data_IF_922714090216
#
_entry.id   IF_922714090216
#
_cell.length_a   1.000
_cell.length_b   1.000
_cell.length_c   1.000
_cell.angle_alpha   90.00
_cell.angle_beta   90.00
_cell.angle_gamma   90.00
#
_symmetry.space_group_name_H-M   'P 1'
#
loop_
_entity.id
_entity.type
_entity.pdbx_description
1 polymer ?
#
# COMPACT_ATOMS: atom_id res chain seq x y z
N UNK A 1 -62.60 -3.93 7.08
CA UNK A 1 -61.29 -3.01 6.72
C UNK A 1 -61.09 -4.08 8.27
N UNK A 2 -60.06 -5.10 7.92
CA UNK A 2 -59.05 -6.11 9.21
C UNK A 2 -58.34 -5.50 9.65
N UNK A 3 -58.02 -4.81 10.83
CA UNK A 3 -56.57 -4.53 11.28
C UNK A 3 -56.41 -5.86 12.24
N UNK A 4 -54.70 -5.71 11.92
CA UNK A 4 -53.90 -7.07 12.16
C UNK A 4 -53.54 -6.49 13.56
N UNK A 5 -53.32 -7.12 14.73
CA UNK A 5 -53.27 -7.34 16.00
C UNK A 5 -51.83 -7.04 15.83
N UNK A 6 -51.00 -6.58 16.52
CA UNK A 6 -49.48 -6.00 17.04
C UNK A 6 -49.22 -7.32 17.86
N UNK A 7 -48.18 -8.11 17.84
CA UNK A 7 -47.59 -8.88 18.66
C UNK A 7 -47.30 -8.54 19.87
N UNK A 8 -48.06 -8.77 20.67
CA UNK A 8 -47.74 -8.64 22.28
C UNK A 8 -46.28 -9.11 22.78
N UNK A 9 -45.51 -8.16 23.37
CA UNK A 9 -44.12 -8.47 24.59
C UNK A 9 -43.71 -9.21 25.29
N UNK A 10 -45.16 -10.42 25.28
CA UNK A 10 -45.09 -10.83 26.61
C UNK A 10 -44.76 -12.29 26.38
N UNK A 11 -43.28 -12.99 25.45
CA UNK A 11 -43.28 -13.92 25.87
C UNK A 11 -41.32 -14.17 25.24
N UNK A 12 -40.10 -13.80 25.52
CA UNK A 12 -39.05 -14.01 25.48
C UNK A 12 -38.60 -14.66 26.29
N UNK A 13 -38.83 -16.32 26.46
CA UNK A 13 -38.21 -16.99 26.59
C UNK A 13 -38.25 -18.16 25.51
N UNK A 14 -37.35 -17.97 24.73
CA UNK A 14 -36.95 -18.75 23.64
C UNK A 14 -35.10 -18.93 23.36
N UNK A 15 -34.64 -19.68 24.06
CA UNK A 15 -33.22 -19.80 23.45
C UNK A 15 -32.29 -18.45 23.42
N UNK A 16 -31.49 -18.45 23.85
CA UNK A 16 -29.94 -17.60 23.95
C UNK A 16 -29.23 -18.26 23.11
N UNK A 17 -29.47 -18.89 21.99
CA UNK A 17 -29.01 -19.23 20.37
C UNK A 17 -28.71 -18.34 19.56
N UNK A 18 -28.17 -17.28 19.97
CA UNK A 18 -27.53 -16.33 18.51
C UNK A 18 -26.95 -17.39 17.79
N UNK A 19 -27.55 -17.78 16.57
CA UNK A 19 -26.99 -18.66 15.94
C UNK A 19 -25.54 -18.11 15.16
N UNK A 20 -24.59 -18.25 15.73
CA UNK A 20 -23.07 -17.78 15.44
C UNK A 20 -23.11 -18.80 13.94
N UNK A 21 -22.21 -18.37 12.90
CA UNK A 21 -21.42 -19.24 11.76
C UNK A 21 -21.62 -20.95 12.97
N UNK A 22 -22.01 -21.58 12.00
CA UNK A 22 -21.77 -22.62 12.51
C UNK A 22 -20.78 -23.77 11.47
N UNK A 23 -19.18 -23.85 12.05
CA UNK A 23 -18.55 -25.04 11.27
C UNK A 23 -17.49 -24.21 10.66
N UNK A 24 -16.41 -25.05 10.92
CA UNK A 24 -15.05 -24.91 10.21
C UNK A 24 -14.95 -25.12 8.62
N UNK A 25 -15.76 -24.33 8.14
CA UNK A 25 -15.73 -24.14 6.49
C UNK A 25 -14.78 -22.92 6.32
N UNK A 26 -13.62 -23.71 5.61
CA UNK A 26 -12.53 -22.42 5.00
C UNK A 26 -13.11 -20.87 4.98
N UNK A 27 -13.30 -20.08 6.06
CA UNK A 27 -13.30 -18.56 5.73
C UNK A 27 -13.66 -18.53 3.72
N UNK A 28 -14.23 -18.07 3.75
CA UNK A 28 -14.70 -17.69 2.48
C UNK A 28 -13.45 -16.62 1.63
N UNK A 29 -12.24 -17.24 0.79
CA UNK A 29 -11.68 -16.65 0.39
C UNK A 29 -11.37 -15.13 -0.22
N UNK A 30 -12.40 -14.82 -0.08
CA UNK A 30 -13.18 -13.54 -0.38
C UNK A 30 -13.58 -13.37 0.79
N UNK A 31 -13.00 -12.18 1.87
CA UNK A 31 -13.68 -11.31 2.65
C UNK A 31 -14.48 -9.95 2.15
N UNK A 32 -15.88 -9.80 3.02
CA UNK A 32 -16.12 -8.25 3.22
C UNK A 32 -15.50 -8.11 4.33
N UNK A 33 -15.60 -6.35 4.29
CA UNK A 33 -15.93 -5.87 5.73
C UNK A 33 -16.62 -5.96 6.40
N UNK A 34 -16.52 -6.34 7.61
CA UNK A 34 -17.55 -7.07 8.86
C UNK A 34 -17.53 -8.59 8.79
N UNK A 35 -16.64 -9.22 8.26
CA UNK A 35 -16.86 -10.40 8.09
C UNK A 35 -16.30 -11.01 9.13
N UNK A 36 -16.72 -12.42 10.00
CA UNK A 36 -15.83 -12.83 10.97
C UNK A 36 -14.68 -13.68 10.16
N UNK A 37 -13.82 -13.60 10.68
CA UNK A 37 -12.36 -14.64 10.56
C UNK A 37 -11.94 -15.63 11.44
N UNK A 38 -12.94 -15.66 12.82
CA UNK A 38 -12.36 -16.82 13.47
C UNK A 38 -11.97 -15.92 14.87
N UNK A 39 -11.43 -17.08 16.03
CA UNK A 39 -11.26 -16.44 17.05
C UNK A 39 -9.30 -16.22 17.50
N UNK A 40 -9.08 -15.29 17.83
CA UNK A 40 -7.79 -14.21 18.16
C UNK A 40 -7.21 -15.38 18.56
N UNK A 41 -7.22 -16.44 18.69
CA UNK A 41 -6.68 -16.93 20.26
C UNK A 41 -5.40 -17.24 20.10
N UNK A 42 -4.86 -17.75 18.87
CA UNK A 42 -3.63 -18.69 18.63
C UNK A 42 -2.88 -17.80 16.98
N UNK A 43 -3.70 -16.84 16.82
CA UNK A 43 -3.91 -16.25 15.39
C UNK A 43 -4.01 -14.66 15.50
N UNK A 44 -2.48 -13.94 14.75
CA UNK A 44 -2.51 -12.63 15.19
C UNK A 44 -3.66 -11.69 14.35
N UNK A 45 -3.57 -10.35 14.26
CA UNK A 45 -4.28 -9.65 13.72
C UNK A 45 -2.70 -8.96 13.07
N UNK A 46 -3.13 -9.05 11.74
CA UNK A 46 -2.39 -8.62 10.39
C UNK A 46 -2.86 -7.52 9.74
N UNK A 47 -2.35 -7.12 8.53
CA UNK A 47 -2.95 -6.24 8.01
C UNK A 47 -4.71 -6.02 6.97
N UNK A 48 -5.11 -5.13 7.52
CA UNK A 48 -6.59 -5.38 7.21
C UNK A 48 -7.97 -5.99 8.12
N UNK A 49 -7.06 -6.32 9.68
CA UNK A 49 -7.73 -7.33 10.32
C UNK A 49 -7.93 -6.68 11.77
N UNK A 50 -8.93 -6.38 12.36
CA UNK A 50 -8.94 -5.66 13.64
C UNK A 50 -9.53 -7.14 14.53
N UNK A 51 -9.03 -7.07 15.77
CA UNK A 51 -9.08 -8.12 17.17
C UNK A 51 -10.70 -7.16 17.77
N UNK A 52 -11.71 -7.19 18.05
CA UNK A 52 -12.97 -7.71 18.62
C UNK A 52 -13.54 -8.05 19.42
N UNK A 53 -13.21 -8.09 20.53
CA UNK A 53 -14.04 -8.98 21.88
C UNK A 53 -13.40 -10.52 21.70
N UNK A 54 -12.06 -11.04 21.40
CA UNK A 54 -11.52 -12.06 21.22
C UNK A 54 -11.77 -12.49 19.55
N UNK A 55 -12.25 -11.97 19.08
CA UNK A 55 -12.73 -12.24 17.52
C UNK A 55 -11.56 -11.68 16.69
N UNK A 56 -11.56 -12.25 14.77
CA UNK A 56 -11.21 -11.17 14.10
C UNK A 56 -11.87 -10.79 13.04
N UNK A 57 -11.89 -9.44 12.45
CA UNK A 57 -12.84 -9.67 11.83
C UNK A 57 -12.23 -8.46 10.49
N UNK A 58 -13.03 -8.76 9.53
CA UNK A 58 -12.03 -7.89 7.90
C UNK A 58 -12.51 -6.81 7.96
N UNK A 59 -11.54 -5.81 8.34
CA UNK A 59 -11.55 -4.14 7.57
C UNK A 59 -11.75 -3.93 6.24
N UNK A 60 -11.53 -4.81 5.59
CA UNK A 60 -11.41 -4.95 4.32
C UNK A 60 -12.10 -5.78 3.15
N UNK A 61 -12.35 -5.07 2.25
CA UNK A 61 -12.60 -6.30 0.77
C UNK A 61 -11.62 -6.64 0.27
N UNK A 62 -11.29 -8.48 0.36
CA UNK A 62 -9.80 -8.50 -0.16
C UNK A 62 -10.25 -10.52 -0.06
N UNK A 63 -8.77 -10.79 -0.52
CA UNK A 63 -8.58 -12.15 -0.40
C UNK A 63 -7.69 -12.61 1.52
N UNK A 64 -8.62 -13.23 2.08
CA UNK A 64 -8.11 -13.90 3.72
C UNK A 64 -6.59 -14.56 3.02
N UNK A 65 -5.72 -14.06 3.95
CA UNK A 65 -4.25 -14.71 3.65
C UNK A 65 -3.81 -15.25 5.16
N UNK A 66 -3.68 -16.82 5.84
CA UNK A 66 -2.84 -16.77 6.84
C UNK A 66 -1.71 -17.13 6.71
N UNK A 67 -0.96 -16.86 6.98
CA UNK A 67 0.42 -16.88 7.25
C UNK A 67 1.45 -17.01 8.18
N UNK A 68 1.74 -17.86 8.63
CA UNK A 68 2.64 -18.03 10.08
C UNK A 68 1.77 -17.56 10.97
N UNK A 69 1.06 -17.67 11.37
CA UNK A 69 0.23 -17.47 12.40
C UNK A 69 -0.73 -16.05 12.31
N UNK A 70 -0.58 -15.42 11.48
CA UNK A 70 -1.34 -14.12 11.04
C UNK A 70 -2.02 -13.99 9.64
N UNK A 71 -3.06 -13.43 10.54
CA UNK A 71 -4.22 -13.36 9.58
C UNK A 71 -4.01 -12.31 9.17
N UNK A 72 -4.31 -11.88 7.81
CA UNK A 72 -4.49 -10.74 6.87
C UNK A 72 -4.99 -11.21 5.90
N UNK A 73 -5.93 -9.38 5.47
CA UNK A 73 -6.47 -9.29 3.71
C UNK A 73 -5.98 -8.46 3.21
N UNK A 74 -5.63 -9.46 1.86
CA UNK A 74 -4.94 -9.07 0.46
C UNK A 74 -5.83 -8.03 0.03
N UNK A 75 -6.35 -6.86 0.49
CA UNK A 75 -7.31 -5.54 -0.27
C UNK A 75 -7.32 -5.85 -2.15
N UNK A 76 -8.15 -5.69 -2.66
CA UNK A 76 -8.32 -5.61 -4.27
C UNK A 76 -8.26 -4.00 -4.64
N UNK A 77 -8.30 -3.07 -3.61
CA UNK A 77 -7.89 -1.80 -4.17
C UNK A 77 -7.04 -1.23 -2.76
N UNK A 78 -6.22 -0.62 -2.96
CA UNK A 78 -5.00 0.17 -1.52
C UNK A 78 -4.91 1.51 -2.60
N UNK A 79 -4.50 2.50 -1.32
CA UNK A 79 -4.05 3.46 -0.93
C UNK A 79 -2.61 3.36 -0.32
N UNK A 80 -1.40 3.43 -0.47
CA UNK A 80 -0.34 3.59 -0.23
C UNK A 80 -0.48 3.69 1.59
N UNK A 81 -0.27 3.09 2.34
CA UNK A 81 -0.18 4.09 4.17
C UNK A 81 1.49 4.04 4.22
N UNK A 82 2.18 4.94 4.84
CA UNK A 82 3.32 5.23 5.28
C UNK A 82 3.43 4.32 6.15
N UNK A 83 4.51 3.57 5.88
CA UNK A 83 5.29 3.33 7.38
C UNK A 83 6.67 3.53 7.44
N UNK A 84 7.45 3.38 8.59
CA UNK A 84 8.29 4.22 9.00
C UNK A 84 9.55 2.90 8.14
N UNK A 85 11.03 3.66 7.78
CA UNK A 85 11.67 3.23 6.40
C UNK A 85 11.18 2.62 5.45
N UNK A 86 9.83 2.91 4.85
CA UNK A 86 9.34 2.88 3.61
C UNK A 86 10.39 3.41 2.31
N UNK A 87 10.68 3.42 1.27
CA UNK A 87 11.49 3.62 0.62
C UNK A 87 10.61 4.07 -0.50
N UNK A 88 10.27 5.44 -1.02
CA UNK A 88 9.32 6.14 -1.69
C UNK A 88 9.57 7.32 -2.68
N UNK A 89 8.87 6.79 -4.04
CA UNK A 89 9.00 8.15 -4.61
C UNK A 89 7.89 9.02 -4.86
N UNK A 90 8.65 10.27 -4.37
CA UNK A 90 7.52 11.40 -4.27
C UNK A 90 7.71 12.23 -5.27
N UNK A 91 6.38 13.83 -5.46
CA UNK A 91 6.03 14.66 -6.07
C UNK A 91 7.13 15.76 -4.99
N UNK A 92 7.28 17.06 -5.91
CA UNK A 92 7.68 18.13 -5.01
C UNK A 92 6.28 19.06 -5.20
N UNK A 93 5.31 19.16 -4.36
CA UNK A 93 3.90 19.91 -4.63
C UNK A 93 4.44 21.85 -4.23
N UNK A 94 5.00 21.64 -3.10
CA UNK A 94 5.29 23.11 -2.78
C UNK A 94 6.77 23.04 -1.80
N UNK A 95 6.98 23.98 -1.16
CA UNK A 95 8.02 24.62 -0.84
C UNK A 95 8.12 26.04 -0.22
N UNK A 96 8.61 25.90 0.85
CA UNK A 96 8.58 27.06 2.00
C UNK A 96 9.83 27.18 2.37
N UNK A 97 10.45 28.57 2.55
CA UNK A 97 11.89 28.73 3.10
C UNK A 97 12.65 27.86 3.84
N UNK A 98 11.85 26.64 4.48
CA UNK A 98 12.74 25.53 5.19
C UNK A 98 12.18 24.14 4.95
N UNK A 99 11.03 23.90 4.37
CA UNK A 99 10.43 22.87 3.98
C UNK A 99 10.00 22.53 2.87
N UNK A 100 10.02 21.31 2.42
CA UNK A 100 9.31 20.42 0.89
C UNK A 100 8.19 19.85 1.47
N UNK A 101 7.27 20.23 0.75
CA UNK A 101 6.06 19.35 1.03
C UNK A 101 5.84 18.39 -0.32
N UNK A 102 5.78 17.22 0.07
CA UNK A 102 6.09 16.20 -1.32
C UNK A 102 4.50 15.17 -1.10
N UNK A 103 4.28 15.09 -2.43
CA UNK A 103 3.30 14.29 -2.47
C UNK A 103 3.76 12.50 -2.80
N UNK A 104 3.09 12.00 -2.04
CA UNK A 104 3.73 10.31 -2.14
C UNK A 104 3.18 9.38 -2.44
N UNK A 105 1.91 9.61 -2.86
CA UNK A 105 0.70 8.68 -2.98
C UNK A 105 0.02 8.15 -1.83
N UNK A 106 0.70 8.83 -0.49
CA UNK A 106 -0.19 8.68 0.56
C UNK A 106 -1.51 9.60 1.10
N UNK A 107 -2.69 9.17 1.78
CA UNK A 107 -3.64 10.15 2.14
C UNK A 107 -3.14 11.39 2.52
N UNK A 108 -2.41 12.00 2.67
CA UNK A 108 -1.58 13.56 3.41
C UNK A 108 -0.24 13.36 2.77
N UNK A 109 0.36 14.28 2.45
CA UNK A 109 1.61 14.99 2.11
C UNK A 109 2.51 14.59 3.09
N UNK A 110 3.62 14.36 2.71
CA UNK A 110 4.98 14.77 3.72
C UNK A 110 5.80 15.33 3.20
N UNK A 111 6.52 15.90 4.56
CA UNK A 111 6.93 17.11 4.44
C UNK A 111 8.76 16.52 4.95
N UNK A 112 8.95 17.41 3.73
CA UNK A 112 10.71 16.79 4.16
C UNK A 112 11.47 18.48 4.90
N UNK A 113 12.18 18.31 5.59
CA UNK A 113 12.83 19.50 6.79
C UNK A 113 13.86 19.71 6.21
N UNK A 114 14.60 20.72 5.86
CA UNK A 114 15.91 20.65 5.19
C UNK A 114 16.91 20.76 5.76
N UNK A 115 16.79 20.25 6.98
CA UNK A 115 17.50 19.35 7.67
C UNK A 115 17.64 17.56 7.49
N UNK A 116 16.62 17.31 6.83
CA UNK A 116 17.21 16.05 6.16
C UNK A 116 16.77 16.00 4.58
N UNK A 117 16.77 16.80 4.52
CA UNK A 117 17.45 17.40 2.62
C UNK A 117 18.76 16.74 2.33
N UNK A 118 18.75 17.33 0.32
CA UNK A 118 19.95 17.01 0.03
C UNK A 118 20.92 18.20 0.80
N UNK A 119 22.37 17.72 0.90
CA UNK A 119 23.40 18.36 1.71
C UNK A 119 23.70 19.92 1.22
N UNK A 120 23.63 20.10 -0.23
CA UNK A 120 23.82 21.14 -0.66
C UNK A 120 22.82 22.17 -0.38
N UNK A 121 21.71 22.09 0.44
CA UNK A 121 20.67 23.01 0.55
C UNK A 121 21.01 24.22 1.47
N UNK A 122 20.95 25.61 0.81
CA UNK A 122 21.42 26.74 1.88
C UNK A 122 19.84 27.18 1.98
N UNK A 123 20.06 28.43 3.70
CA UNK A 123 18.47 28.90 3.91
C UNK A 123 18.47 29.76 3.18
N UNK A 124 16.91 29.71 2.55
CA UNK A 124 16.43 30.38 1.35
C UNK A 124 16.92 30.17 -0.21
N UNK A 125 17.89 29.02 -0.53
CA UNK A 125 18.40 28.89 -1.54
C UNK A 125 17.69 27.65 -2.09
N UNK A 126 16.81 26.57 -0.85
CA UNK A 126 15.88 25.88 -1.19
C UNK A 126 15.11 25.39 -2.67
N UNK A 127 14.93 26.22 -3.48
CA UNK A 127 14.38 26.19 -4.55
C UNK A 127 15.61 26.05 -5.79
N UNK A 128 16.70 26.38 -5.66
CA UNK A 128 18.11 25.93 -6.90
C UNK A 128 17.95 24.47 -6.42
N UNK A 129 17.88 23.77 -5.50
CA UNK A 129 18.06 22.13 -4.78
C UNK A 129 16.78 21.78 -5.74
N UNK A 130 15.81 21.68 -5.03
CA UNK A 130 14.58 21.16 -5.49
C UNK A 130 13.29 22.08 -6.02
N UNK A 131 12.68 21.70 -6.53
CA UNK A 131 11.95 22.66 -7.40
C UNK A 131 10.54 22.23 -7.42
N UNK A 132 9.46 22.72 -7.58
CA UNK A 132 8.05 22.38 -7.70
C UNK A 132 7.84 21.31 -8.76
N UNK A 133 7.16 20.06 -8.72
CA UNK A 133 7.23 19.64 -9.75
C UNK A 133 8.46 18.37 -9.96
N UNK A 134 9.83 18.51 -8.98
CA UNK A 134 11.04 17.62 -9.08
C UNK A 134 10.49 16.19 -8.82
N UNK A 135 10.74 15.67 -9.02
CA UNK A 135 10.52 13.54 -8.71
C UNK A 135 11.84 13.54 -7.61
N UNK A 136 11.69 12.68 -6.51
CA UNK A 136 12.67 12.83 -5.24
C UNK A 136 12.34 10.86 -5.05
N UNK A 137 13.29 11.17 -5.16
CA UNK A 137 13.75 9.46 -4.03
C UNK A 137 14.16 9.62 -2.50
N UNK A 138 13.39 8.92 -1.82
CA UNK A 138 13.23 9.62 -0.56
C UNK A 138 12.76 8.18 0.35
N UNK A 139 13.04 8.23 1.78
CA UNK A 139 12.69 7.49 2.72
C UNK A 139 11.96 7.88 3.87
N UNK A 140 10.54 7.26 4.16
CA UNK A 140 9.76 7.79 5.22
C UNK A 140 10.56 7.29 7.09
N UNK A 141 11.09 8.55 7.67
CA UNK A 141 11.71 8.34 8.59
C UNK A 141 10.75 7.99 9.54
N UNK A 142 9.49 8.91 9.94
CA UNK A 142 8.98 9.02 10.87
C UNK A 142 7.10 9.19 10.17
N UNK A 143 6.28 8.80 11.09
CA UNK A 143 4.94 8.52 10.49
C UNK A 143 4.13 9.31 12.36
N UNK A 144 3.85 10.81 11.80
CA UNK A 144 3.16 11.53 13.12
C UNK A 144 1.42 10.50 13.19
N UNK A 145 1.24 10.65 14.38
CA UNK A 145 -0.53 10.61 15.05
C UNK A 145 -1.47 10.89 14.01
N UNK A 146 -1.21 12.09 13.81
CA UNK A 146 -1.99 12.99 12.41
C UNK A 146 -2.02 12.48 11.20
N UNK A 147 -1.26 11.00 11.10
CA UNK A 147 -0.91 10.82 9.73
C UNK A 147 -0.21 11.50 8.38
N UNK A 148 0.32 13.05 8.96
CA UNK A 148 1.84 13.42 8.32
C UNK A 148 3.12 12.39 8.09
N UNK A 149 3.38 12.50 7.64
CA UNK A 149 5.04 11.66 7.32
C UNK A 149 6.49 12.67 7.25
N UNK A 150 7.14 12.19 8.02
CA UNK A 150 8.54 13.34 7.36
C UNK A 150 9.18 12.40 6.82
N UNK A 151 9.82 12.42 5.79
CA UNK A 151 10.34 11.85 4.86
C UNK A 151 12.50 12.40 5.03
N UNK A 152 13.14 11.58 4.25
CA UNK A 152 14.61 11.98 4.74
C UNK A 152 15.08 11.69 3.16
N UNK A 153 15.67 12.20 2.87
CA UNK A 153 16.67 12.51 1.50
C UNK A 153 18.55 11.78 2.15
N UNK A 154 18.67 11.89 3.38
CA UNK A 154 20.03 11.33 3.82
C UNK A 154 19.98 9.59 3.65
N UNK A 155 21.06 9.10 3.08
CA UNK A 155 20.99 7.92 3.10
C UNK A 155 21.52 7.11 1.92
N UNK A 156 21.76 6.04 1.66
CA UNK A 156 22.36 5.25 0.60
C UNK A 156 21.03 5.45 -0.33
N UNK A 157 21.36 5.51 -1.83
CA UNK A 157 20.55 5.46 -3.05
C UNK A 157 19.68 6.77 -3.19
N UNK A 158 19.11 7.57 -1.83
CA UNK A 158 18.35 8.79 -2.03
C UNK A 158 18.90 9.69 -2.91
N UNK A 159 18.09 10.10 -3.62
CA UNK A 159 18.38 11.59 -4.58
C UNK A 159 17.59 12.37 -5.29
N UNK A 160 17.60 13.12 -5.98
CA UNK A 160 16.27 13.82 -7.14
C UNK A 160 16.49 13.16 -8.37
N UNK A 161 15.44 12.73 -8.74
CA UNK A 161 15.60 11.88 -10.00
C UNK A 161 15.25 13.31 -11.28
N UNK A 162 16.30 13.09 -12.04
CA UNK A 162 16.56 13.87 -13.24
C UNK A 162 16.92 13.47 -14.36
N UNK A 163 16.31 11.88 -15.08
CA UNK A 163 16.19 11.28 -15.53
C UNK A 163 15.37 9.93 -15.46
N UNK A 164 15.07 9.30 -16.83
CA UNK A 164 14.12 8.03 -16.57
C UNK A 164 12.81 8.24 -16.22
N UNK A 165 11.86 7.51 -15.95
CA UNK A 165 10.83 7.65 -16.50
C UNK A 165 9.93 6.84 -14.71
N UNK A 166 9.36 7.58 -14.44
CA UNK A 166 8.18 7.05 -12.84
C UNK A 166 7.05 6.53 -13.76
N UNK A 167 6.98 5.62 -13.21
CA UNK A 167 5.18 4.88 -13.50
C UNK A 167 4.54 4.59 -12.37
N UNK A 168 3.63 5.17 -11.97
CA UNK A 168 2.64 4.61 -10.90
C UNK A 168 1.84 3.34 -11.34
N UNK A 169 1.83 2.65 -10.32
CA UNK A 169 1.32 1.13 -9.64
C UNK A 169 0.39 1.34 -8.86
N UNK A 170 -0.78 0.30 -8.68
CA UNK A 170 -1.55 -0.11 -7.40
C UNK A 170 -0.82 -0.74 -6.44
N UNK A 171 -0.73 -0.38 -4.94
CA UNK A 171 0.37 -0.77 -4.38
C UNK A 171 0.27 -2.11 -3.85
N UNK A 172 -0.73 -2.67 -3.77
CA UNK A 172 -1.30 -4.18 -4.23
C UNK A 172 -0.79 -4.72 -4.69
N UNK A 173 -0.12 -4.43 -6.33
CA UNK A 173 0.31 -4.99 -7.16
C UNK A 173 1.92 -5.83 -7.35
N UNK A 174 2.15 -4.11 -6.46
CA UNK A 174 3.53 -4.27 -5.93
C UNK A 174 4.54 -5.18 -5.65
N UNK A 175 3.77 -6.23 -4.84
CA UNK A 175 4.56 -7.35 -4.22
C UNK A 175 4.49 -8.68 -5.73
N UNK A 176 3.22 -8.92 -6.45
CA UNK A 176 3.67 -9.34 -7.41
C UNK A 176 4.77 -8.91 -8.51
N UNK A 177 4.38 -7.88 -8.82
CA UNK A 177 5.35 -6.99 -9.92
C UNK A 177 6.89 -7.57 -9.24
N UNK A 178 7.32 -7.48 -8.27
CA UNK A 178 8.33 -7.78 -7.27
C UNK A 178 8.97 -9.83 -7.37
N UNK A 179 7.64 -10.16 -7.54
CA UNK A 179 7.78 -11.89 -7.64
C UNK A 179 8.43 -11.95 -6.42
N UNK A 180 8.12 -13.43 -6.10
CA UNK A 180 8.70 -14.52 -5.52
C UNK A 180 10.53 -13.95 -4.86
N UNK A 181 11.00 -13.65 -4.44
CA UNK A 181 12.41 -13.47 -4.15
C UNK A 181 13.24 -12.43 -5.08
N UNK A 182 12.19 -11.86 -5.49
CA UNK A 182 12.42 -10.06 -6.64
C UNK A 182 12.91 -10.74 -7.91
N UNK A 183 12.62 -12.14 -8.47
CA UNK A 183 12.84 -12.90 -9.61
C UNK A 183 12.43 -11.90 -10.72
N UNK A 184 10.90 -11.40 -11.04
CA UNK A 184 10.60 -10.32 -11.95
C UNK A 184 11.41 -9.23 -11.91
N UNK A 185 11.59 -8.57 -10.83
CA UNK A 185 12.06 -7.35 -11.18
C UNK A 185 13.64 -7.35 -11.85
N UNK A 186 14.15 -8.74 -11.37
CA UNK A 186 15.83 -9.00 -11.58
C UNK A 186 15.34 -9.44 -13.16
N UNK A 187 14.44 -9.87 -13.50
CA UNK A 187 14.40 -10.37 -14.93
C UNK A 187 14.15 -9.23 -15.62
N UNK A 188 13.31 -8.31 -15.05
CA UNK A 188 12.68 -6.57 -15.67
C UNK A 188 14.41 -5.85 -16.35
N UNK A 189 15.19 -6.12 -14.79
CA UNK A 189 16.35 -5.52 -15.24
C UNK A 189 17.49 -6.03 -16.11
N UNK A 190 17.37 -7.41 -16.06
CA UNK A 190 18.41 -8.15 -16.53
C UNK A 190 17.99 -8.08 -18.40
N UNK A 191 16.20 -7.86 -18.65
CA UNK A 191 16.51 -7.87 -20.32
C UNK A 191 16.18 -6.77 -20.61
N UNK A 192 16.08 -5.40 -19.95
CA UNK A 192 16.37 -4.19 -20.85
C UNK A 192 17.35 -3.25 -20.18
N UNK A 193 18.31 -4.06 -19.58
CA UNK A 193 19.68 -3.69 -19.67
C UNK A 193 19.41 -1.87 -18.52
N UNK A 194 18.05 -1.72 -17.96
CA UNK A 194 17.74 -0.36 -16.89
C UNK A 194 17.83 -0.75 -15.80
N UNK A 195 18.06 0.77 -15.19
CA UNK A 195 18.12 0.68 -13.76
C UNK A 195 16.52 0.63 -13.48
N UNK A 196 16.04 -0.31 -12.42
CA UNK A 196 14.85 -0.34 -12.38
C UNK A 196 14.80 0.24 -10.59
N UNK A 197 13.73 0.92 -9.95
CA UNK A 197 13.71 1.05 -8.26
C UNK A 197 12.43 1.15 -8.01
N UNK A 198 12.06 0.33 -7.35
CA UNK A 198 10.32 0.00 -6.66
C UNK A 198 10.23 1.01 -5.74
N UNK A 199 9.58 2.00 -5.41
CA UNK A 199 8.85 2.48 -4.28
C UNK A 199 7.86 1.78 -3.90
N UNK A 200 7.73 1.46 -2.29
CA UNK A 200 6.97 0.83 -1.86
C UNK A 200 5.53 1.82 -1.76
N UNK A 201 5.27 2.54 -2.31
CA UNK A 201 3.94 3.60 -2.61
C UNK A 201 3.86 3.19 -4.06
N UNK A 202 4.20 2.36 -4.62
CA UNK A 202 3.52 2.05 -5.66
C UNK A 202 3.85 2.32 -7.02
N UNK A 203 5.19 3.91 -6.76
CA UNK A 203 5.61 4.04 -7.85
C UNK A 203 7.06 3.36 -8.52
N UNK A 204 7.01 3.18 -9.52
CA UNK A 204 8.22 2.54 -10.06
C UNK A 204 9.29 3.27 -10.36
N UNK A 205 10.26 3.55 -10.36
CA UNK A 205 11.57 4.46 -11.73
C UNK A 205 12.00 2.91 -12.06
N UNK A 206 12.24 4.01 -13.97
CA UNK A 206 13.05 3.39 -14.53
C UNK A 206 13.72 4.16 -15.07
N UNK A 207 15.07 3.96 -15.15
CA UNK A 207 16.11 4.80 -15.50
C UNK A 207 17.27 4.37 -16.68
N UNK A 208 17.86 4.77 -17.47
CA UNK A 208 18.72 3.81 -18.81
C UNK A 208 18.27 4.61 -20.17
N UNK A 209 18.93 3.86 -21.17
CA UNK A 209 18.51 4.51 -22.08
C UNK A 209 17.07 4.50 -23.03
N UNK A 210 16.75 5.40 -23.76
CA UNK A 210 15.47 5.73 -24.46
C UNK A 210 14.96 4.15 -24.64
N UNK A 211 15.21 3.33 -25.91
CA UNK A 211 14.70 2.36 -25.87
C UNK A 211 14.48 0.91 -24.82
N UNK A 212 15.02 0.92 -23.76
CA UNK A 212 15.25 -0.11 -22.53
C UNK A 212 14.71 0.81 -21.79
N UNK A 213 14.21 2.21 -21.29
CA UNK A 213 12.86 2.55 -21.00
C UNK A 213 11.49 2.16 -21.34
N UNK A 214 11.17 2.40 -23.35
CA UNK A 214 10.11 1.89 -23.64
C UNK A 214 10.15 -0.03 -23.17
N UNK A 215 11.32 -0.31 -23.54
CA UNK A 215 10.79 -1.85 -23.30
C UNK A 215 10.23 -2.27 -21.86
N UNK A 216 10.97 -1.46 -20.92
CA UNK A 216 10.80 -2.24 -19.34
C UNK A 216 9.53 -1.53 -18.87
N UNK A 217 8.56 0.07 -19.70
CA UNK A 217 7.27 0.08 -19.91
C UNK A 217 6.69 -0.74 -20.00
N UNK A 218 6.79 -1.24 -21.16
CA UNK A 218 5.82 -2.52 -21.78
C UNK A 218 5.78 -3.60 -21.25
N UNK A 219 6.77 -4.11 -20.85
CA UNK A 219 6.57 -5.35 -20.21
C UNK A 219 6.42 -4.86 -18.68
N UNK A 220 6.09 -4.07 -18.12
CA UNK A 220 5.70 -3.89 -16.85
C UNK A 220 4.49 -3.27 -17.03
N UNK A 221 3.72 -3.26 -18.26
CA UNK A 221 2.61 -2.83 -18.42
C UNK A 221 1.81 -4.80 -18.77
N UNK A 222 2.38 -5.23 -19.35
CA UNK A 222 1.79 -6.42 -19.77
C UNK A 222 1.90 -7.57 -18.54
N UNK A 223 2.51 -7.17 -17.51
CA UNK A 223 2.95 -8.11 -16.10
C UNK A 223 1.90 -7.43 -15.34
N UNK A 224 1.39 -6.27 -15.29
CA UNK A 224 0.10 -5.34 -14.51
C UNK A 224 -0.94 -5.92 -14.82
N UNK A 225 -0.92 -6.12 -16.49
CA UNK A 225 -2.49 -6.81 -16.95
C UNK A 225 -2.55 -8.21 -16.38
N UNK A 226 -1.47 -8.72 -16.49
CA UNK A 226 -1.47 -10.28 -16.36
C UNK A 226 -2.26 -10.47 -14.58
N UNK A 227 -1.43 -9.66 -13.77
CA UNK A 227 -1.68 -9.37 -12.49
C UNK A 227 -3.51 -9.37 -12.02
N UNK A 228 -3.47 -8.31 -12.66
CA UNK A 228 -5.05 -7.75 -12.55
C UNK A 228 -5.80 -8.59 -13.29
N UNK A 229 -5.66 -9.55 -13.98
CA UNK A 229 -6.41 -10.93 -14.55
C UNK A 229 -6.43 -11.95 -13.73
N UNK A 230 -5.40 -12.23 -13.32
CA UNK A 230 -5.12 -13.10 -11.62
C UNK A 230 -6.09 -13.12 -10.82
N UNK A 231 -6.10 -11.42 -10.41
CA UNK A 231 -6.94 -10.78 -9.29
C UNK A 231 -8.40 -11.10 -9.72
N UNK A 232 -9.19 -11.44 -10.70
CA UNK A 232 -10.30 -11.47 -11.57
C UNK A 232 -10.91 -12.68 -11.63
N UNK A 233 -9.84 -13.45 -11.88
CA UNK A 233 -10.33 -15.16 -12.08
C UNK A 233 -10.11 -15.97 -10.51
N UNK A 234 -10.75 -16.49 -9.65
CA UNK A 234 -10.16 -17.14 -8.63
C UNK A 234 -9.90 -18.60 -9.39
N UNK A 235 -8.64 -18.93 -9.18
CA UNK A 235 -7.76 -20.38 -9.20
C UNK A 235 -9.90 -21.27 -8.69
N UNK A 236 -9.39 -21.72 -9.78
CA UNK A 236 -10.61 -22.82 -9.86
C UNK A 236 -10.54 -24.04 -9.33
#
# INVERSE_FOLDING_TARGET
MKGRSVARLDNMSGDKGAGGPRGSRQAPLLVAPGDDLGDSGELEAGHGVLAIDGRLRALKQGRMSNRDGTVSVEPRRTAYVPRPSDLVIGYIEGCTSNIWFIDIGAPFNAILPMSLGPSKAEFGGIRKVLDIGDAILCRVQEVEENHSSVVTMKGMGLRAIRSGSVEDIDPHLLGRLIGRGGNNLRQLKEDTECRVVAGDNGRVWLDGDLSGIIDARDRLNALLTEAKVEEYRGDA
#
